data_IF_314903685539
#
_entry.id   IF_314903685539
#
_cell.length_a   1.000
_cell.length_b   1.000
_cell.length_c   1.000
_cell.angle_alpha   90.00
_cell.angle_beta   90.00
_cell.angle_gamma   90.00
#
_symmetry.space_group_name_H-M   'P 1'
#
loop_
_entity.id
_entity.type
_entity.pdbx_description
1 polymer ?
#
# COMPACT_ATOMS: atom_id res chain seq x y z
N UNK A 1 8.89 -10.94 -0.58
CA UNK A 1 9.81 -10.03 0.08
C UNK A 1 11.09 -9.74 -0.21
N UNK A 2 11.90 -10.80 -0.84
CA UNK A 2 13.24 -9.88 -1.52
C UNK A 2 13.22 -8.10 -2.22
N UNK A 3 11.73 -8.02 -2.86
CA UNK A 3 11.93 -6.33 -3.37
C UNK A 3 12.02 -4.92 -2.08
N UNK A 4 11.11 -5.95 -1.19
CA UNK A 4 10.82 -4.64 -0.26
C UNK A 4 12.10 -5.02 0.77
N UNK A 5 12.73 -5.44 1.15
CA UNK A 5 13.96 -5.76 1.74
C UNK A 5 15.01 -5.36 1.08
N UNK A 6 15.59 -5.12 -0.40
CA UNK A 6 16.14 -4.13 -0.80
C UNK A 6 15.50 -2.61 -0.85
N UNK A 7 14.40 -2.59 -0.47
CA UNK A 7 13.92 -1.10 -0.70
C UNK A 7 14.38 -0.45 0.55
N UNK A 8 14.40 -1.13 1.53
CA UNK A 8 15.08 -0.55 3.18
C UNK A 8 16.08 -0.67 3.09
N UNK A 9 16.90 -1.88 2.87
CA UNK A 9 18.12 -2.39 3.43
C UNK A 9 19.29 -2.09 2.61
N UNK A 10 19.08 -1.93 1.30
CA UNK A 10 20.01 -1.38 0.08
C UNK A 10 19.68 -0.15 -0.87
N UNK A 11 19.45 0.90 -0.11
CA UNK A 11 19.27 2.25 -0.25
C UNK A 11 18.86 2.17 -2.13
N UNK A 12 17.91 0.95 -2.54
CA UNK A 12 17.37 0.85 -3.68
C UNK A 12 17.16 1.91 -3.94
N UNK A 13 17.11 2.53 -5.34
CA UNK A 13 16.67 3.33 -6.26
C UNK A 13 15.17 4.34 -5.64
N UNK A 14 14.99 5.11 -5.70
CA UNK A 14 13.74 6.04 -5.30
C UNK A 14 12.44 5.77 -6.36
N UNK A 15 12.16 4.51 -5.47
CA UNK A 15 10.62 4.16 -6.70
C UNK A 15 9.76 4.81 -5.63
N UNK A 16 8.42 5.14 -6.48
CA UNK A 16 7.46 6.06 -5.80
C UNK A 16 6.49 4.61 -5.06
N UNK A 17 6.28 5.19 -3.96
CA UNK A 17 5.48 3.68 -3.76
C UNK A 17 3.80 4.47 -3.58
N UNK A 18 3.05 4.14 -4.05
CA UNK A 18 1.24 3.84 -3.84
C UNK A 18 0.87 3.02 -2.66
N UNK A 19 0.52 4.21 -1.17
CA UNK A 19 -0.24 3.30 -0.51
C UNK A 19 -1.69 3.40 -0.08
N UNK A 20 -2.24 2.19 0.51
CA UNK A 20 -3.84 2.54 -0.13
C UNK A 20 -4.12 1.89 1.30
N UNK A 21 -5.64 2.47 1.60
CA UNK A 21 -5.97 1.41 2.93
C UNK A 21 -7.33 0.25 2.44
N UNK A 22 -6.98 -0.79 3.02
CA UNK A 22 -8.19 -2.23 2.29
C UNK A 22 -8.24 -2.62 3.64
N UNK A 23 -10.01 -2.86 3.48
CA UNK A 23 -10.67 -3.09 4.69
C UNK A 23 -10.61 -4.76 4.70
N UNK A 24 -9.70 -5.56 3.39
CA UNK A 24 -9.61 -7.06 3.20
C UNK A 24 -8.22 -7.07 2.68
N UNK A 25 -6.75 -7.06 3.11
CA UNK A 25 -5.82 -7.71 2.73
C UNK A 25 -6.25 -8.80 1.22
N UNK A 26 -7.44 -9.65 1.74
CA UNK A 26 -7.18 -11.25 0.70
C UNK A 26 -7.49 -10.50 -0.95
N UNK A 27 -7.68 -9.34 -0.79
CA UNK A 27 -8.82 -8.70 -1.83
C UNK A 27 -7.37 -6.99 -2.23
N UNK A 28 -6.15 -8.25 -3.26
CA UNK A 28 -5.46 -7.24 -3.57
C UNK A 28 -5.63 -7.31 -4.98
N UNK A 29 -5.47 -5.89 -5.35
CA UNK A 29 -5.59 -5.52 -6.81
C UNK A 29 -6.74 -4.49 -7.17
N UNK A 30 -7.12 -4.12 -8.91
CA UNK A 30 -7.57 -3.02 -8.87
C UNK A 30 -8.90 -3.78 -9.75
N UNK A 31 -9.84 -2.95 -10.04
CA UNK A 31 -11.44 -3.25 -10.47
C UNK A 31 -11.45 -2.43 -11.79
N UNK A 32 -11.97 -2.65 -12.48
CA UNK A 32 -12.00 -1.84 -14.16
C UNK A 32 -13.29 -0.96 -13.87
N UNK A 33 -13.34 0.09 -14.41
CA UNK A 33 -15.08 1.19 -14.05
C UNK A 33 -15.46 0.37 -15.46
N UNK A 34 -16.80 0.87 -15.14
CA UNK A 34 -17.59 0.46 -16.33
C UNK A 34 -17.83 1.38 -17.48
N UNK A 35 -17.61 2.63 -17.03
CA UNK A 35 -17.50 3.78 -17.65
C UNK A 35 -16.17 4.75 -17.68
N UNK A 36 -15.07 4.28 -18.87
CA UNK A 36 -13.98 4.82 -19.17
C UNK A 36 -14.15 5.57 -20.33
N UNK A 37 -15.06 6.38 -20.45
CA UNK A 37 -14.68 7.49 -21.43
C UNK A 37 -14.01 8.65 -20.90
N UNK A 38 -12.97 8.88 -22.12
CA UNK A 38 -11.91 9.36 -21.77
C UNK A 38 -12.09 10.95 -21.21
N UNK A 39 -11.33 11.51 -20.36
CA UNK A 39 -10.38 11.29 -19.75
C UNK A 39 -10.89 10.20 -18.80
N UNK A 40 -11.90 9.11 -18.56
CA UNK A 40 -11.47 8.65 -17.15
C UNK A 40 -10.74 7.51 -17.02
N UNK A 41 -10.83 7.46 -15.59
CA UNK A 41 -10.03 6.10 -14.66
C UNK A 41 -10.39 5.24 -15.11
N UNK A 42 -9.55 4.00 -15.64
CA UNK A 42 -9.83 2.80 -16.24
C UNK A 42 -9.73 1.77 -15.11
N UNK A 43 -9.57 2.16 -14.03
CA UNK A 43 -9.38 1.17 -13.16
C UNK A 43 -9.33 1.99 -11.67
N UNK A 44 -10.19 1.51 -10.53
CA UNK A 44 -9.63 2.15 -9.09
C UNK A 44 -9.31 0.88 -8.23
N UNK A 45 -8.28 0.74 -6.78
CA UNK A 45 -8.54 -0.20 -6.55
C UNK A 45 -9.23 -0.91 -5.67
N UNK A 46 -9.18 -2.39 -5.76
CA UNK A 46 -10.05 -3.35 -5.07
C UNK A 46 -11.23 -2.58 -3.67
N UNK A 47 -10.27 -2.24 -3.16
CA UNK A 47 -10.58 -1.57 -1.55
C UNK A 47 -11.12 -0.44 -1.55
N UNK A 48 -10.88 0.12 -2.24
CA UNK A 48 -11.88 1.36 -2.60
C UNK A 48 -13.18 1.83 -3.35
N UNK A 49 -13.61 0.59 -3.52
CA UNK A 49 -14.67 -0.01 -3.85
C UNK A 49 -15.30 0.03 -2.46
N UNK A 50 -15.20 -0.87 -1.84
CA UNK A 50 -15.46 -1.36 -0.51
C UNK A 50 -15.71 -0.02 0.43
N UNK A 51 -14.88 0.63 0.94
CA UNK A 51 -15.14 1.99 1.34
C UNK A 51 -14.06 2.69 0.45
N UNK A 52 -14.23 4.14 0.72
CA UNK A 52 -13.56 5.17 -0.04
C UNK A 52 -12.60 6.03 1.07
N UNK A 53 -11.98 5.07 2.06
CA UNK A 53 -11.13 6.14 3.05
C UNK A 53 -9.57 6.27 2.53
N UNK A 54 -9.09 7.55 2.85
CA UNK A 54 -8.03 8.13 2.44
C UNK A 54 -6.56 7.51 3.25
N UNK A 55 -5.58 7.51 3.13
CA UNK A 55 -4.34 7.77 3.90
C UNK A 55 -4.10 8.59 4.20
N UNK A 56 -3.80 8.93 5.44
CA UNK A 56 -3.32 9.93 6.21
C UNK A 56 -1.69 9.72 6.91
N UNK A 57 -0.82 10.42 6.41
CA UNK A 57 1.01 10.02 6.55
C UNK A 57 1.15 10.66 7.76
N UNK A 58 1.82 10.39 9.13
CA UNK A 58 2.29 10.93 9.96
C UNK A 58 4.00 10.61 9.62
N UNK A 59 4.70 12.13 9.33
CA UNK A 59 6.16 12.08 9.81
C UNK A 59 6.48 10.75 10.89
N UNK A 60 7.88 10.29 10.45
CA UNK A 60 8.89 9.61 11.57
C UNK A 60 9.20 10.32 12.98
N UNK A 61 8.99 11.84 12.34
CA UNK A 61 9.24 13.28 13.45
C UNK A 61 8.04 13.76 13.74
N UNK A 62 6.73 12.97 13.81
CA UNK A 62 5.75 13.65 14.12
C UNK A 62 5.73 14.26 15.83
N UNK A 63 5.63 14.91 16.56
CA UNK A 63 5.47 15.22 18.08
C UNK A 63 4.08 14.92 18.74
N UNK A 64 3.38 13.97 18.22
CA UNK A 64 2.82 12.93 18.82
C UNK A 64 3.36 11.39 18.59
N UNK A 65 4.16 11.06 19.61
CA UNK A 65 4.49 9.60 19.32
C UNK A 65 3.72 8.68 19.03
N UNK A 66 2.26 8.79 19.38
CA UNK A 66 1.84 7.89 19.40
C UNK A 66 1.31 7.38 17.78
N UNK A 67 1.34 8.51 16.80
CA UNK A 67 1.35 8.39 15.59
C UNK A 67 2.33 8.91 14.47
N UNK A 68 3.46 8.37 15.32
CA UNK A 68 4.70 7.92 14.23
C UNK A 68 4.71 6.73 13.47
N UNK A 69 5.22 7.10 12.66
CA UNK A 69 5.20 5.94 11.39
C UNK A 69 6.10 4.83 11.38
N UNK A 70 5.10 3.85 12.00
CA UNK A 70 6.04 2.47 12.20
C UNK A 70 5.96 1.17 10.82
N UNK A 71 6.62 0.87 10.55
CA UNK A 71 6.52 -0.39 9.35
C UNK A 71 7.15 -1.61 9.75
N UNK A 72 5.89 -2.71 9.87
CA UNK A 72 5.56 -4.09 10.31
C UNK A 72 5.39 -4.61 9.65
N UNK A 73 6.04 -5.75 9.17
CA UNK A 73 5.92 -6.69 7.82
C UNK A 73 5.55 -7.96 8.40
N UNK A 74 4.34 -8.27 7.70
CA UNK A 74 4.39 -9.83 8.03
C UNK A 74 4.34 -10.65 6.94
N UNK A 75 5.22 -11.93 7.05
CA UNK A 75 5.27 -12.59 5.82
C UNK A 75 5.59 -14.01 6.28
N UNK A 76 4.83 -14.72 5.28
CA UNK A 76 4.81 -16.59 5.47
C UNK A 76 6.53 -16.50 4.59
N UNK A 77 7.01 -17.49 5.67
CA UNK A 77 8.27 -18.21 5.46
C UNK A 77 8.01 -19.21 4.61
N UNK A 78 8.13 -19.78 3.32
CA UNK A 78 7.74 -21.00 2.22
C UNK A 78 9.26 -21.68 2.96
N UNK A 79 10.46 -21.67 3.86
CA UNK A 79 11.43 -22.47 3.98
C UNK A 79 11.07 -22.96 5.26
N UNK A 80 10.05 -22.79 5.67
CA UNK A 80 9.81 -23.80 6.90
C UNK A 80 9.94 -25.40 6.89
N UNK A 81 10.73 -25.96 6.90
CA UNK A 81 11.32 -27.31 6.85
C UNK A 81 10.95 -27.63 8.36
#
# INVERSE_FOLDING_TARGET
>A
TNHLTNLISRDSANVPLGLMVSQNVLLAGFQRTRFDQSPGIEAVPASAVVSPEGTALHGNRSNDESKRLKLEIFYTDPNQE
#
